data_IF_413885195483
#
_entry.id   IF_413885195483
#
_cell.length_a   1.000
_cell.length_b   1.000
_cell.length_c   1.000
_cell.angle_alpha   90.00
_cell.angle_beta   90.00
_cell.angle_gamma   90.00
#
_symmetry.space_group_name_H-M   'P 1'
#
loop_
_entity.id
_entity.type
_entity.pdbx_description
1 polymer ?
#
# COMPACT_ATOMS: atom_id res chain seq x y z
N UNK A 1 34.11 22.65 35.08
CA UNK A 1 33.71 22.67 36.40
C UNK A 1 32.14 22.99 36.30
N UNK A 2 31.17 21.75 36.18
CA UNK A 2 31.72 19.94 36.54
C UNK A 2 31.33 19.25 35.97
N UNK A 3 31.97 18.10 36.43
CA UNK A 3 31.52 16.45 35.71
C UNK A 3 31.24 15.89 37.10
N UNK A 4 30.64 14.85 36.12
CA UNK A 4 29.71 13.37 37.08
C UNK A 4 28.50 13.84 36.81
N UNK A 5 27.80 12.42 36.47
CA UNK A 5 27.93 10.54 36.26
C UNK A 5 27.60 10.77 34.48
N UNK A 6 28.83 9.22 34.37
CA UNK A 6 28.85 8.64 33.47
C UNK A 6 27.79 7.62 33.44
N UNK A 7 26.61 7.11 32.77
CA UNK A 7 26.24 6.14 32.68
C UNK A 7 25.78 5.88 31.42
N UNK A 8 26.92 4.30 30.74
CA UNK A 8 26.80 3.49 30.47
C UNK A 8 25.53 2.50 29.98
N UNK A 9 24.47 2.92 29.26
CA UNK A 9 24.23 1.56 29.17
C UNK A 9 24.03 1.00 26.96
N UNK A 10 24.93 0.64 26.91
CA UNK A 10 24.13 -0.25 25.68
C UNK A 10 22.96 -1.33 26.05
N UNK A 11 21.88 -1.07 25.67
CA UNK A 11 21.11 -2.08 25.55
C UNK A 11 20.88 -3.01 24.42
N UNK A 12 21.49 -3.73 24.12
CA UNK A 12 20.98 -5.16 23.22
C UNK A 12 20.32 -4.67 22.00
N UNK A 13 21.07 -5.40 21.34
CA UNK A 13 20.21 -6.00 19.73
C UNK A 13 19.02 -6.81 20.08
N UNK A 14 18.22 -6.88 19.87
CA UNK A 14 16.96 -7.24 19.98
C UNK A 14 17.21 -8.50 18.33
N UNK A 15 17.88 -9.44 18.64
CA UNK A 15 17.62 -10.30 17.53
C UNK A 15 16.19 -10.92 17.31
N UNK A 16 15.87 -10.76 16.45
CA UNK A 16 14.14 -10.65 15.72
C UNK A 16 14.23 -12.36 15.89
N UNK A 17 14.35 -13.45 16.73
CA UNK A 17 13.82 -14.66 15.83
C UNK A 17 12.26 -14.88 15.48
N UNK A 18 13.14 -14.90 14.32
CA UNK A 18 11.41 -14.81 13.37
C UNK A 18 10.79 -16.75 13.43
N UNK A 19 10.27 -17.16 14.65
CA UNK A 19 9.90 -18.27 14.52
C UNK A 19 8.45 -18.30 13.36
N UNK A 20 8.69 -18.54 12.41
CA UNK A 20 7.20 -19.01 11.31
C UNK A 20 6.83 -20.77 11.82
N UNK A 21 6.29 -20.60 13.15
CA UNK A 21 5.27 -22.20 12.54
C UNK A 21 4.33 -21.83 11.79
N UNK A 22 3.77 -22.20 10.65
CA UNK A 22 2.43 -22.31 10.03
C UNK A 22 2.16 -23.51 9.92
N UNK A 23 1.40 -24.40 10.81
CA UNK A 23 0.53 -25.24 10.96
C UNK A 23 -1.08 -25.24 10.00
N UNK A 24 -1.04 -25.11 9.00
CA UNK A 24 -2.08 -25.47 7.91
C UNK A 24 -2.39 -26.78 8.12
N UNK A 25 -3.08 -27.39 8.58
CA UNK A 25 -3.44 -28.92 8.64
C UNK A 25 -5.08 -28.87 8.37
N UNK A 26 -4.94 -29.04 6.50
CA UNK A 26 -6.06 -29.83 5.90
C UNK A 26 -5.99 -31.18 5.91
N UNK A 27 -6.97 -32.17 6.69
CA UNK A 27 -7.12 -33.13 6.59
C UNK A 27 -7.58 -33.36 5.25
N UNK A 28 -6.88 -34.09 4.15
CA UNK A 28 -7.39 -34.68 2.95
C UNK A 28 -6.50 -36.26 2.85
N UNK A 29 -7.59 -37.20 3.16
CA UNK A 29 -6.43 -38.46 2.90
C UNK A 29 -7.31 -38.79 1.38
N UNK A 30 -6.36 -38.86 0.84
CA UNK A 30 -6.11 -40.21 -0.39
C UNK A 30 -4.80 -40.14 -1.45
N UNK A 31 -3.68 -40.18 -1.33
CA UNK A 31 -2.93 -40.84 -1.96
C UNK A 31 -2.02 -41.55 -1.95
N UNK A 32 -2.36 -42.97 -1.94
CA UNK A 32 -1.30 -44.23 -1.43
C UNK A 32 -0.36 -44.20 -2.18
N UNK A 33 1.00 -44.10 -1.77
CA UNK A 33 2.23 -44.53 -2.59
C UNK A 33 3.23 -43.44 -2.90
N UNK A 34 2.97 -42.37 -2.90
CA UNK A 34 4.18 -41.25 -3.27
C UNK A 34 5.15 -41.38 -1.91
N UNK A 35 6.56 -41.80 -2.04
CA UNK A 35 7.59 -41.58 -0.70
C UNK A 35 8.10 -40.22 -0.82
N UNK A 36 7.75 -39.34 0.60
CA UNK A 36 7.76 -38.12 0.45
C UNK A 36 9.42 -37.84 -0.56
N UNK A 37 9.48 -37.24 -0.93
CA UNK A 37 10.20 -36.21 -1.44
C UNK A 37 11.61 -35.65 -0.75
N UNK A 38 12.55 -36.03 -0.13
CA UNK A 38 13.47 -35.12 0.50
C UNK A 38 14.39 -34.62 0.02
N UNK A 39 14.49 -33.17 0.17
CA UNK A 39 15.51 -32.17 0.08
C UNK A 39 16.19 -31.79 0.86
N UNK A 40 16.68 -31.49 0.50
CA UNK A 40 17.43 -30.54 1.63
C UNK A 40 18.68 -29.52 0.84
N UNK A 41 18.16 -28.60 1.93
CA UNK A 41 19.28 -27.18 0.93
C UNK A 41 20.90 -26.59 1.86
N UNK A 42 21.77 -26.05 1.65
CA UNK A 42 22.63 -25.47 1.91
C UNK A 42 22.81 -23.94 1.83
N UNK A 43 22.36 -23.29 2.57
CA UNK A 43 22.83 -21.73 2.96
C UNK A 43 24.39 -21.00 2.99
N UNK A 44 24.82 -20.81 1.99
CA UNK A 44 26.18 -20.26 1.99
C UNK A 44 25.78 -18.12 2.15
N UNK A 45 26.19 -18.18 3.52
CA UNK A 45 25.51 -16.77 3.95
C UNK A 45 26.93 -15.97 3.17
N UNK A 46 28.06 -16.12 3.10
CA UNK A 46 29.28 -15.68 2.47
C UNK A 46 29.22 -15.27 1.12
N UNK A 47 28.27 -15.70 0.28
CA UNK A 47 28.07 -15.83 -1.23
C UNK A 47 27.38 -15.13 -1.52
N UNK A 48 26.89 -14.16 -1.14
CA UNK A 48 25.37 -13.20 -1.74
C UNK A 48 25.70 -13.00 -3.34
N UNK A 49 24.49 -13.35 -4.01
CA UNK A 49 24.27 -13.71 -5.39
C UNK A 49 23.33 -12.00 -6.10
N UNK A 50 22.60 -11.32 -5.09
CA UNK A 50 22.30 -10.23 -5.41
C UNK A 50 21.57 -9.47 -4.14
N UNK A 51 21.27 -8.61 -3.98
CA UNK A 51 21.05 -7.42 -2.58
C UNK A 51 19.64 -6.88 -3.25
N UNK A 52 18.62 -6.91 -2.01
CA UNK A 52 17.71 -6.54 -2.04
C UNK A 52 17.01 -5.78 -0.48
N UNK A 53 16.72 -4.59 -1.03
CA UNK A 53 16.19 -3.64 0.16
C UNK A 53 14.50 -3.92 0.29
N UNK A 54 14.17 -4.31 1.11
CA UNK A 54 12.41 -4.96 1.13
C UNK A 54 11.56 -3.85 1.07
N UNK A 55 12.03 -2.89 1.77
CA UNK A 55 11.19 -1.87 1.91
C UNK A 55 10.95 -0.88 0.67
N UNK A 56 11.98 -0.94 0.21
CA UNK A 56 12.27 -0.42 -1.47
C UNK A 56 11.58 -1.50 -2.53
N UNK A 57 11.66 -2.52 -2.53
CA UNK A 57 11.36 -3.79 -3.73
C UNK A 57 9.79 -3.88 -3.78
N UNK A 58 9.75 -4.39 -2.42
CA UNK A 58 8.43 -4.49 -2.22
C UNK A 58 6.90 -3.15 -1.94
N UNK A 59 6.42 -2.68 -2.30
CA UNK A 59 4.95 -1.56 -2.93
C UNK A 59 3.85 -2.51 -2.36
N UNK A 60 2.69 -1.23 -2.38
CA UNK A 60 1.48 -1.29 -2.44
C UNK A 60 0.81 -0.73 -3.14
N UNK A 61 -0.42 -1.09 -3.73
CA UNK A 61 -1.03 -0.35 -4.88
C UNK A 61 -2.54 0.04 -4.23
N UNK A 62 -2.66 1.14 -4.02
CA UNK A 62 -4.35 2.51 -3.93
C UNK A 62 -4.91 2.20 -5.12
N UNK A 63 -5.99 1.20 -5.29
CA UNK A 63 -6.67 2.26 -6.45
C UNK A 63 -8.24 2.83 -6.56
N UNK A 64 -8.67 3.21 -7.70
CA UNK A 64 -9.41 4.13 -7.69
C UNK A 64 -11.11 3.20 -6.64
N UNK A 65 -11.76 3.54 -5.93
CA UNK A 65 -13.13 3.53 -5.70
C UNK A 65 -13.86 4.19 -5.63
N UNK A 66 -15.74 3.76 -5.64
CA UNK A 66 -16.56 4.55 -5.18
C UNK A 66 -16.44 5.72 -4.60
N UNK A 67 -17.62 6.44 -4.94
CA UNK A 67 -17.91 7.76 -3.72
C UNK A 67 -18.14 7.12 -2.56
N UNK A 68 -17.43 7.48 -1.19
CA UNK A 68 -17.70 7.38 -0.28
C UNK A 68 -16.47 5.60 -0.01
N UNK A 69 -16.81 5.06 -0.78
CA UNK A 69 -15.08 3.80 -0.44
C UNK A 69 -14.19 3.94 0.27
N UNK A 70 -13.13 5.25 -0.28
CA UNK A 70 -12.63 5.35 0.79
C UNK A 70 -12.53 5.90 1.91
N UNK A 71 -13.79 6.37 2.53
CA UNK A 71 -14.11 6.80 4.08
C UNK A 71 -14.78 5.77 4.75
N UNK A 72 -14.66 4.70 3.61
CA UNK A 72 -15.09 2.70 4.67
C UNK A 72 -13.51 2.09 4.54
N UNK A 73 -13.09 2.14 3.46
CA UNK A 73 -11.81 1.57 3.31
C UNK A 73 -10.57 2.28 4.31
N UNK A 74 -10.45 3.52 4.47
CA UNK A 74 -9.37 4.02 5.17
C UNK A 74 -9.87 4.59 6.77
N UNK A 75 -10.47 3.67 7.40
CA UNK A 75 -10.32 4.32 8.85
C UNK A 75 -8.89 3.73 9.39
N UNK A 76 -9.12 4.64 11.02
CA UNK A 76 -7.77 4.69 11.45
C UNK A 76 -7.22 2.85 11.91
N UNK A 77 -8.11 2.41 12.03
CA UNK A 77 -7.80 0.95 12.45
C UNK A 77 -7.67 0.26 11.10
N UNK A 78 -8.50 0.24 9.96
CA UNK A 78 -7.52 -0.45 8.57
C UNK A 78 -6.20 -0.13 8.05
N UNK A 79 -6.20 1.20 8.37
CA UNK A 79 -4.60 2.29 7.40
C UNK A 79 -3.76 1.48 8.58
N UNK A 80 -3.96 1.22 10.14
CA UNK A 80 -2.98 0.58 10.88
C UNK A 80 -2.70 -0.81 10.41
N UNK A 81 -3.44 -1.57 9.82
CA UNK A 81 -3.84 -3.03 10.24
C UNK A 81 -2.65 -2.84 8.16
N UNK A 82 -2.94 -2.12 7.68
CA UNK A 82 -2.36 -1.71 6.23
C UNK A 82 -0.49 -1.69 6.27
N UNK A 83 -0.57 -0.40 6.87
CA UNK A 83 0.81 -0.38 7.78
C UNK A 83 1.64 -1.58 8.50
N UNK A 84 0.78 -2.87 9.05
CA UNK A 84 1.40 -3.53 9.85
C UNK A 84 2.13 -4.58 8.71
N UNK A 85 1.80 -4.46 7.03
CA UNK A 85 2.31 -5.30 6.20
C UNK A 85 3.65 -4.94 5.90
N UNK A 86 4.12 -3.87 6.29
CA UNK A 86 5.80 -3.61 5.94
C UNK A 86 5.54 -2.95 4.42
N UNK A 87 4.96 -2.77 3.55
CA UNK A 87 4.95 -2.79 2.59
C UNK A 87 5.67 -1.08 2.47
N UNK A 88 6.47 -0.64 1.29
CA UNK A 88 7.21 0.68 0.91
C UNK A 88 6.58 1.65 0.26
N UNK A 89 6.96 1.18 -0.92
CA UNK A 89 6.19 2.62 -1.89
C UNK A 89 4.74 2.16 -2.53
N UNK A 90 3.98 3.26 -2.17
CA UNK A 90 2.79 3.67 -2.38
C UNK A 90 2.37 3.59 -4.21
N UNK A 91 1.36 3.04 -4.78
CA UNK A 91 1.32 3.69 -6.40
C UNK A 91 -0.19 3.85 -5.70
N UNK A 92 -0.63 5.29 -6.33
CA UNK A 92 -2.17 5.46 -6.73
C UNK A 92 -2.97 5.18 -7.95
N UNK A 93 -3.60 4.78 -8.22
CA UNK A 93 -4.72 5.41 -9.47
C UNK A 93 -6.18 5.95 -9.26
N UNK A 94 -6.43 7.03 -10.17
CA UNK A 94 -7.81 7.27 -9.97
C UNK A 94 -8.63 6.75 -11.01
N UNK A 95 -9.84 6.18 -10.21
CA UNK A 95 -10.83 5.55 -10.83
C UNK A 95 -11.30 5.92 -12.52
N UNK A 96 -11.35 7.29 -12.27
CA UNK A 96 -11.65 7.93 -14.32
C UNK A 96 -11.03 6.89 -15.44
N UNK A 97 -9.92 6.85 -15.32
CA UNK A 97 -9.65 5.87 -16.34
C UNK A 97 -10.20 4.52 -16.52
N UNK A 98 -10.28 3.90 -15.21
CA UNK A 98 -10.39 2.42 -15.43
C UNK A 98 -11.82 2.52 -15.63
N UNK A 99 -13.63 3.57 -15.35
CA UNK A 99 -14.24 3.24 -15.29
C UNK A 99 -14.62 4.32 -16.40
N UNK A 100 -14.14 4.22 -17.77
CA UNK A 100 -14.51 4.64 -19.02
C UNK A 100 -14.47 6.72 -18.85
N UNK A 101 -14.15 6.81 -17.64
CA UNK A 101 -14.54 8.47 -17.85
C UNK A 101 -13.17 9.34 -18.56
N UNK A 102 -13.73 10.40 -18.75
CA UNK A 102 -12.55 11.14 -19.28
C UNK A 102 -12.59 12.48 -18.85
N UNK A 103 -11.54 13.80 -18.83
CA UNK A 103 -11.90 14.57 -18.48
C UNK A 103 -11.92 14.93 -16.81
N UNK A 104 -10.46 15.23 -16.39
CA UNK A 104 -10.39 14.99 -14.56
C UNK A 104 -10.88 16.18 -13.93
N UNK A 105 -11.73 16.42 -13.13
CA UNK A 105 -12.14 17.48 -11.96
C UNK A 105 -11.75 17.35 -10.56
N UNK A 106 -12.11 18.64 -9.74
CA UNK A 106 -12.29 17.94 -8.15
C UNK A 106 -12.95 19.06 -7.74
N UNK A 107 -13.45 18.98 -6.46
CA UNK A 107 -14.21 19.95 -5.96
C UNK A 107 -13.71 21.92 -5.86
N UNK A 108 -12.40 21.89 -6.58
CA UNK A 108 -11.54 23.48 -6.14
C UNK A 108 -11.69 23.85 -7.77
N UNK A 109 -12.07 24.89 -7.69
CA UNK A 109 -11.83 24.98 -9.21
C UNK A 109 -13.01 26.08 -9.49
N UNK A 110 -13.01 26.48 -11.27
CA UNK A 110 -13.89 27.26 -11.62
C UNK A 110 -14.95 26.45 -12.85
N UNK A 111 -16.05 26.61 -13.23
CA UNK A 111 -16.59 26.20 -14.61
C UNK A 111 -16.36 27.33 -15.43
N UNK A 112 -16.61 27.51 -16.51
CA UNK A 112 -16.51 28.28 -17.72
C UNK A 112 -18.52 29.08 -17.23
N UNK A 113 -18.94 27.55 -17.36
CA UNK A 113 -20.75 28.47 -16.93
C UNK A 113 -20.61 27.77 -15.36
N UNK A 114 -20.62 28.61 -14.24
CA UNK A 114 -20.66 28.31 -12.59
C UNK A 114 -22.35 27.59 -12.36
N UNK A 115 -22.96 28.28 -12.68
CA UNK A 115 -24.58 28.42 -12.57
C UNK A 115 -25.36 26.84 -12.76
N UNK A 116 -24.64 26.68 -14.40
CA UNK A 116 -25.04 25.45 -14.83
C UNK A 116 -23.97 24.17 -14.79
N UNK A 117 -22.76 24.84 -14.09
CA UNK A 117 -21.37 23.48 -14.24
C UNK A 117 -21.16 22.75 -15.28
N UNK A 118 -21.40 23.70 -16.43
CA UNK A 118 -20.42 23.36 -17.46
C UNK A 118 -19.44 24.27 -18.46
N UNK A 119 -19.22 23.25 -19.20
CA UNK A 119 -18.01 24.10 -20.45
C UNK A 119 -17.01 23.60 -20.11
N UNK A 120 -15.90 24.52 -19.50
CA UNK A 120 -14.57 24.11 -19.21
C UNK A 120 -14.30 24.54 -18.13
N UNK A 121 -13.64 23.59 -17.47
CA UNK A 121 -12.87 23.99 -16.39
C UNK A 121 -11.67 24.41 -15.87
N UNK A 122 -11.41 25.12 -14.90
CA UNK A 122 -10.01 25.50 -14.40
C UNK A 122 -9.59 25.03 -13.17
N UNK A 123 -9.07 24.12 -13.00
CA UNK A 123 -8.71 23.78 -11.42
C UNK A 123 -8.00 24.82 -10.61
N UNK A 124 -8.05 25.07 -9.41
CA UNK A 124 -7.43 25.74 -8.03
C UNK A 124 -5.86 24.93 -7.56
N UNK A 125 -5.16 25.53 -7.92
CA UNK A 125 -3.46 24.81 -7.62
C UNK A 125 -2.92 25.50 -6.19
N UNK A 126 -4.04 25.88 -5.10
CA UNK A 126 -3.31 26.31 -4.01
C UNK A 126 -3.23 25.12 -3.23
N UNK A 127 -2.45 25.07 -2.25
CA UNK A 127 -2.48 24.47 -0.79
C UNK A 127 -3.78 24.74 0.04
N UNK A 128 -3.92 23.60 0.23
CA UNK A 128 -5.56 23.67 0.98
C UNK A 128 -5.76 22.03 1.67
N UNK A 129 -6.86 22.04 2.04
CA UNK A 129 -7.11 20.50 2.28
C UNK A 129 -7.32 19.57 1.31
N UNK A 130 -7.13 18.29 2.17
CA UNK A 130 -7.07 16.89 0.65
C UNK A 130 -7.96 17.25 0.01
N UNK A 131 -7.69 16.89 -0.93
CA UNK A 131 -8.79 16.53 -2.36
C UNK A 131 -9.27 14.92 -2.01
N UNK A 132 -10.41 14.74 -1.47
CA UNK A 132 -10.96 13.32 -1.39
C UNK A 132 -11.56 12.39 -2.68
N UNK A 133 -12.12 13.60 -3.66
CA UNK A 133 -12.76 13.27 -5.03
C UNK A 133 -12.45 13.76 -5.79
N UNK A 134 -12.22 13.14 -6.62
CA UNK A 134 -12.02 13.42 -8.29
C UNK A 134 -13.42 13.13 -8.88
N UNK A 135 -14.05 13.79 -10.36
CA UNK A 135 -14.84 13.42 -10.90
C UNK A 135 -14.45 13.16 -12.24
N UNK A 136 -15.18 12.36 -13.32
CA UNK A 136 -14.78 12.00 -14.03
C UNK A 136 -15.92 12.00 -15.21
N UNK A 137 -16.05 12.53 -16.33
CA UNK A 137 -17.27 12.38 -17.45
C UNK A 137 -17.37 11.14 -18.39
N UNK A 138 -18.45 10.02 -18.04
CA UNK A 138 -18.66 8.78 -18.49
C UNK A 138 -18.75 9.15 -19.56
N UNK A 139 -18.39 8.48 -20.54
CA UNK A 139 -18.30 8.39 -22.04
C UNK A 139 -20.01 7.11 -22.58
N UNK A 140 -20.57 8.24 -23.40
CA UNK A 140 -22.08 7.00 -23.60
C UNK A 140 -21.73 5.81 -24.55
N UNK A 141 -20.33 5.60 -25.01
CA UNK A 141 -20.29 4.40 -26.24
C UNK A 141 -18.67 4.17 -25.67
N UNK A 142 -18.21 3.58 -24.28
CA UNK A 142 -16.91 2.19 -24.30
C UNK A 142 -17.51 1.24 -23.85
#
# INVERSE_FOLDING_TARGET
MNSALLARRNWLFRAAIVSVFVHFGIAGESGAGQKPLMVSAIVSADHPVNRCVPTQALGAGVDGHEKGECARMFTDKNVAEMLSAGFGPLTYRLRTELGGEVWHWNSRGTWTDPVHKCGYWTSDDSLGEPINVSYGYRLPRR
#
